data_IF_832261076165
#
_entry.id   IF_832261076165
#
_cell.length_a   1.000
_cell.length_b   1.000
_cell.length_c   1.000
_cell.angle_alpha   90.00
_cell.angle_beta   90.00
_cell.angle_gamma   90.00
#
_symmetry.space_group_name_H-M   'P 1'
#
loop_
_entity.id
_entity.type
_entity.pdbx_description
1 polymer ?
#
# COMPACT_ATOMS: atom_id res chain seq x y z
N UNK A 1 -66.87 13.34 39.90
CA UNK A 1 -65.97 11.67 39.97
C UNK A 1 -65.83 11.32 38.30
N UNK A 2 -65.65 12.20 37.50
CA UNK A 2 -65.24 12.07 35.81
C UNK A 2 -63.46 11.92 35.67
N UNK A 3 -62.69 12.52 36.97
CA UNK A 3 -60.90 12.21 36.60
C UNK A 3 -61.24 10.53 36.63
N UNK A 4 -61.70 9.84 37.42
CA UNK A 4 -61.47 8.75 37.83
C UNK A 4 -61.76 7.48 36.44
N UNK A 5 -62.54 7.88 35.84
CA UNK A 5 -63.00 7.50 34.73
C UNK A 5 -62.16 7.67 33.39
N UNK A 6 -61.38 8.92 33.50
CA UNK A 6 -60.87 9.46 32.06
C UNK A 6 -59.10 8.60 32.38
N UNK A 7 -58.86 8.74 33.86
CA UNK A 7 -57.53 8.03 34.06
C UNK A 7 -57.64 6.33 33.54
N UNK A 8 -58.77 5.31 33.99
CA UNK A 8 -58.67 4.01 33.46
C UNK A 8 -58.61 3.70 31.91
N UNK A 9 -58.88 5.04 31.17
CA UNK A 9 -59.16 4.93 29.65
C UNK A 9 -57.42 5.09 29.36
N UNK A 10 -56.37 5.54 30.07
CA UNK A 10 -55.03 6.36 29.60
C UNK A 10 -54.11 5.36 29.45
N UNK A 11 -54.47 4.35 30.98
CA UNK A 11 -53.71 3.11 30.95
C UNK A 11 -53.16 1.98 30.30
N UNK A 12 -54.27 1.63 29.34
CA UNK A 12 -53.91 0.70 28.36
C UNK A 12 -53.57 1.15 27.06
N UNK A 13 -53.46 2.23 26.89
CA UNK A 13 -53.22 3.40 25.59
C UNK A 13 -51.69 3.37 25.95
N UNK A 14 -51.19 3.58 27.49
CA UNK A 14 -49.77 3.81 27.61
C UNK A 14 -48.86 2.60 27.75
N UNK A 15 -49.93 1.38 27.87
CA UNK A 15 -49.29 0.16 27.99
C UNK A 15 -49.27 -0.62 26.82
N UNK A 16 -49.91 -0.37 25.70
CA UNK A 16 -49.70 -0.38 24.15
C UNK A 16 -48.72 0.20 23.36
N UNK A 17 -48.31 1.60 23.75
CA UNK A 17 -47.36 2.11 23.69
C UNK A 17 -45.65 2.18 23.97
N UNK A 18 -46.01 1.29 25.40
CA UNK A 18 -44.41 0.98 26.07
C UNK A 18 -44.06 -0.35 25.24
N UNK A 19 -45.15 -1.10 25.09
CA UNK A 19 -44.89 -2.53 24.30
C UNK A 19 -44.12 -2.14 22.89
N UNK A 20 -44.51 -0.83 22.15
CA UNK A 20 -44.29 -0.33 20.84
C UNK A 20 -42.78 -0.54 21.01
N UNK A 21 -42.07 0.38 21.65
CA UNK A 21 -40.91 1.11 22.21
C UNK A 21 -40.13 0.05 22.59
N UNK A 22 -40.09 -1.36 22.20
CA UNK A 22 -39.05 -2.02 22.58
C UNK A 22 -38.41 -3.17 20.97
N UNK A 23 -38.87 -2.27 20.54
CA UNK A 23 -38.42 -2.92 19.15
C UNK A 23 -37.30 -1.71 18.13
N UNK A 24 -36.73 -0.99 18.95
CA UNK A 24 -35.38 -0.91 18.59
C UNK A 24 -34.07 -1.51 19.61
N UNK A 25 -34.09 -2.69 19.47
CA UNK A 25 -32.45 -3.20 19.40
C UNK A 25 -31.45 -2.32 18.48
N UNK A 26 -30.33 -1.69 18.74
CA UNK A 26 -29.82 -1.80 17.71
C UNK A 26 -29.05 -3.21 17.38
N UNK A 27 -28.99 -3.28 16.65
CA UNK A 27 -28.04 -4.18 15.40
C UNK A 27 -26.67 -3.74 15.76
N UNK A 28 -26.03 -3.86 16.61
CA UNK A 28 -24.49 -3.59 16.89
C UNK A 28 -23.82 -4.73 15.97
N UNK A 29 -24.27 -4.22 14.84
CA UNK A 29 -23.11 -5.40 14.13
C UNK A 29 -21.60 -4.84 14.42
N UNK A 30 -21.36 -5.18 15.82
CA UNK A 30 -19.88 -5.85 15.81
C UNK A 30 -19.31 -6.07 14.13
N UNK A 31 -19.05 -4.74 13.66
CA UNK A 31 -17.86 -5.00 12.74
C UNK A 31 -16.85 -5.78 13.20
N UNK A 32 -17.18 -7.32 12.61
CA UNK A 32 -16.05 -7.91 12.97
C UNK A 32 -14.50 -7.37 12.63
N UNK A 33 -13.65 -7.14 13.22
CA UNK A 33 -12.22 -6.67 13.60
C UNK A 33 -11.13 -7.30 11.80
N UNK A 34 -11.96 -6.65 10.60
CA UNK A 34 -11.19 -6.81 9.77
C UNK A 34 -10.01 -5.98 9.33
N UNK A 35 -10.28 -5.09 10.22
CA UNK A 35 -8.89 -3.65 10.25
C UNK A 35 -8.29 -4.31 10.51
N UNK A 36 -7.88 -5.12 11.80
CA UNK A 36 -6.67 -5.86 12.56
C UNK A 36 -5.88 -6.66 11.64
N UNK A 37 -6.80 -7.45 11.14
CA UNK A 37 -6.48 -8.76 9.80
C UNK A 37 -5.72 -8.14 8.79
N UNK A 38 -6.45 -6.84 7.84
CA UNK A 38 -5.80 -6.07 7.17
C UNK A 38 -4.71 -5.48 7.28
N UNK A 39 -4.74 -5.10 8.94
CA UNK A 39 -3.63 -4.27 9.11
C UNK A 39 -2.43 -4.81 8.85
N UNK A 40 -2.18 -6.20 10.37
CA UNK A 40 -1.51 -7.11 9.91
C UNK A 40 -0.80 -8.06 8.98
N UNK A 41 -1.81 -8.22 7.83
CA UNK A 41 -1.64 -8.37 6.26
C UNK A 41 -0.64 -7.39 5.93
N UNK A 42 -1.62 -6.23 5.84
CA UNK A 42 -0.62 -5.13 5.02
C UNK A 42 1.05 -5.43 5.53
N UNK A 43 1.28 -5.25 7.15
CA UNK A 43 1.98 -5.23 7.07
C UNK A 43 3.24 -6.40 7.04
N UNK A 44 2.80 -8.16 6.95
CA UNK A 44 3.67 -9.02 6.34
C UNK A 44 4.03 -8.66 5.03
N UNK A 45 2.92 -8.02 3.96
CA UNK A 45 3.23 -7.69 2.73
C UNK A 45 4.17 -7.10 2.62
N UNK A 46 4.42 -5.79 3.56
CA UNK A 46 5.51 -4.73 3.89
C UNK A 46 6.93 -5.48 3.82
N UNK A 47 6.83 -6.27 4.96
CA UNK A 47 7.84 -7.46 5.58
C UNK A 47 8.41 -7.74 4.16
N UNK A 48 8.00 -8.90 3.46
CA UNK A 48 8.06 -9.80 2.17
C UNK A 48 8.65 -8.34 1.42
N UNK A 49 8.29 -7.73 0.87
CA UNK A 49 8.91 -6.55 0.29
C UNK A 49 10.13 -5.85 0.29
N UNK A 50 10.26 -5.44 1.33
CA UNK A 50 11.78 -5.03 1.82
C UNK A 50 12.63 -6.64 1.76
N UNK A 51 12.57 -7.55 1.86
CA UNK A 51 13.25 -8.81 2.15
C UNK A 51 13.58 -8.89 0.71
N UNK A 52 12.53 -9.01 -0.25
CA UNK A 52 12.83 -9.30 -1.98
C UNK A 52 13.43 -8.36 -2.29
N UNK A 53 13.17 -6.75 -1.72
CA UNK A 53 14.41 -5.76 -1.97
C UNK A 53 15.62 -6.05 -2.10
N UNK A 54 15.94 -6.58 -0.45
CA UNK A 54 17.35 -7.16 -0.15
C UNK A 54 18.19 -8.37 -0.95
N UNK A 55 16.99 -9.02 -1.43
CA UNK A 55 17.58 -10.41 -2.44
C UNK A 55 18.28 -9.81 -3.74
N UNK A 56 17.88 -8.57 -4.35
CA UNK A 56 18.57 -7.97 -5.13
C UNK A 56 19.81 -8.06 -5.10
N UNK A 57 20.31 -8.76 -6.57
CA UNK A 57 22.16 -8.81 -6.50
C UNK A 57 23.06 -7.39 -6.42
N UNK A 58 22.11 -6.44 -6.75
CA UNK A 58 22.94 -4.77 -6.84
C UNK A 58 22.84 -4.17 -4.95
N UNK A 59 21.54 -4.58 -4.57
CA UNK A 59 21.74 -4.11 -3.09
C UNK A 59 22.67 -4.83 -2.50
N UNK A 60 22.41 -6.09 -2.52
CA UNK A 60 23.81 -6.81 -2.00
C UNK A 60 24.65 -6.53 -2.23
N UNK A 61 25.30 -6.37 -3.34
CA UNK A 61 26.76 -6.26 -4.00
C UNK A 61 27.19 -4.86 -3.47
N UNK A 62 26.18 -3.63 -2.50
CA UNK A 62 26.35 -2.48 -2.29
C UNK A 62 26.49 -2.38 -1.07
N UNK A 63 25.59 -3.41 -0.20
CA UNK A 63 25.85 -3.80 1.32
C UNK A 63 27.17 -4.41 1.36
N UNK A 64 27.83 -5.63 0.16
CA UNK A 64 28.90 -5.99 0.90
C UNK A 64 30.14 -4.84 0.52
N UNK A 65 29.86 -3.59 -0.45
CA UNK A 65 30.86 -2.91 -0.66
C UNK A 65 31.30 -1.69 0.83
N UNK A 66 29.77 -1.45 1.35
CA UNK A 66 30.18 -0.90 2.59
C UNK A 66 29.84 -1.52 3.62
N UNK A 67 30.94 -2.85 3.69
CA UNK A 67 31.28 -4.03 4.60
C UNK A 67 30.36 -4.40 5.85
N UNK A 68 28.97 -4.60 4.83
CA UNK A 68 27.79 -5.36 5.79
C UNK A 68 27.25 -6.61 5.28
N UNK A 69 27.54 -7.49 6.45
CA UNK A 69 27.04 -8.86 5.96
C UNK A 69 25.18 -8.97 5.73
N UNK A 70 25.19 -9.51 3.90
CA UNK A 70 24.02 -9.84 4.21
C UNK A 70 22.77 -10.45 4.78
N UNK A 71 22.95 -11.97 5.77
CA UNK A 71 22.66 -12.21 6.54
C UNK A 71 22.62 -11.52 7.92
N UNK A 72 23.06 -10.73 7.99
CA UNK A 72 23.15 -10.14 9.22
C UNK A 72 22.27 -8.84 9.14
N UNK A 73 22.30 -8.42 7.56
CA UNK A 73 21.36 -7.41 7.61
C UNK A 73 19.66 -7.65 7.69
N UNK A 74 19.40 -9.20 6.95
CA UNK A 74 18.34 -10.17 6.77
C UNK A 74 17.98 -10.37 8.35
N UNK A 75 18.75 -10.76 9.03
CA UNK A 75 18.27 -10.74 10.53
C UNK A 75 17.81 -9.63 11.19
N UNK A 76 18.26 -8.65 11.01
CA UNK A 76 17.68 -7.01 11.53
C UNK A 76 16.93 -6.72 11.03
N UNK A 77 16.61 -6.87 10.07
CA UNK A 77 14.56 -6.60 9.22
C UNK A 77 13.96 -7.56 9.56
N UNK A 78 14.12 -9.05 10.15
CA UNK A 78 13.45 -9.90 11.30
C UNK A 78 13.09 -9.47 12.58
N UNK A 79 14.44 -8.72 12.59
CA UNK A 79 13.95 -7.96 14.64
C UNK A 79 13.19 -7.23 14.55
N UNK A 80 13.55 -5.62 13.45
CA UNK A 80 12.19 -4.43 13.38
C UNK A 80 11.05 -4.49 13.48
N UNK A 81 10.35 -3.50 14.17
CA UNK A 81 9.45 -3.47 14.54
C UNK A 81 8.50 -3.00 13.35
N UNK A 82 6.97 -3.34 13.31
CA UNK A 82 6.40 -2.82 12.01
C UNK A 82 6.40 -1.46 11.66
N UNK A 83 6.85 -0.68 12.29
CA UNK A 83 6.92 0.95 12.01
C UNK A 83 8.58 1.43 11.17
N UNK A 84 9.59 0.30 12.35
CA UNK A 84 10.48 0.68 11.16
C UNK A 84 10.61 0.22 9.96
N UNK A 85 10.14 -1.06 9.45
CA UNK A 85 9.89 -1.55 8.14
C UNK A 85 9.00 -0.73 7.34
N UNK A 86 8.18 0.12 7.89
CA UNK A 86 7.54 1.06 6.97
C UNK A 86 8.23 1.92 6.24
N UNK A 87 8.84 2.80 7.55
CA UNK A 87 10.12 3.90 7.26
C UNK A 87 10.78 3.06 6.49
N UNK A 88 11.33 2.44 6.56
CA UNK A 88 12.76 1.46 5.01
C UNK A 88 12.08 1.36 3.92
N UNK A 89 10.51 1.00 3.98
CA UNK A 89 9.87 0.80 2.71
C UNK A 89 9.39 2.06 2.36
N UNK A 90 9.61 3.34 3.10
CA UNK A 90 9.43 4.49 2.37
C UNK A 90 10.69 4.53 1.77
N UNK A 91 11.70 4.50 2.32
CA UNK A 91 13.07 5.13 1.71
C UNK A 91 13.41 4.52 0.81
N UNK A 92 13.00 3.46 0.59
CA UNK A 92 13.28 2.24 -0.12
C UNK A 92 12.14 2.78 -2.00
N UNK A 93 11.38 2.76 -1.55
CA UNK A 93 10.38 3.39 -2.76
C UNK A 93 10.87 4.75 -3.17
N UNK A 94 11.41 5.65 -2.31
CA UNK A 94 12.24 7.19 -1.99
C UNK A 94 13.19 7.09 -3.19
N UNK A 95 14.09 5.87 -2.81
CA UNK A 95 15.56 6.05 -3.87
C UNK A 95 15.17 5.61 -5.36
N UNK A 96 15.79 6.23 -6.21
CA UNK A 96 15.59 6.23 -7.79
C UNK A 96 15.90 4.34 -8.04
N UNK A 97 15.22 3.48 -7.97
CA UNK A 97 15.62 2.18 -8.34
C UNK A 97 16.15 1.96 -9.48
N UNK A 98 17.71 1.74 -9.60
CA UNK A 98 18.56 2.65 -10.50
C UNK A 98 18.71 2.03 -12.18
N UNK A 99 17.11 0.90 -12.30
CA UNK A 99 17.43 0.14 -13.63
C UNK A 99 15.91 0.06 -14.25
N UNK A 100 14.91 0.59 -13.44
CA UNK A 100 13.39 0.68 -13.50
C UNK A 100 12.36 1.57 -13.39
N UNK A 101 13.26 2.66 -12.83
CA UNK A 101 12.26 4.18 -13.10
C UNK A 101 12.09 4.42 -13.93
N UNK A 102 11.05 6.05 -13.85
CA UNK A 102 11.18 6.65 -15.37
C UNK A 102 12.70 6.98 -16.16
N UNK A 103 13.75 7.31 -15.47
CA UNK A 103 15.15 7.03 -15.85
C UNK A 103 15.78 6.05 -16.92
N UNK A 104 14.84 4.54 -16.04
CA UNK A 104 15.54 3.83 -17.09
C UNK A 104 14.20 3.70 -18.17
N UNK A 105 12.91 3.68 -18.54
CA UNK A 105 12.36 3.83 -19.41
C UNK A 105 12.75 5.02 -20.50
N UNK A 106 13.39 6.23 -19.72
CA UNK A 106 13.74 7.25 -20.90
C UNK A 106 14.98 7.04 -21.63
N UNK A 107 16.21 5.78 -20.82
CA UNK A 107 17.17 5.58 -21.12
C UNK A 107 16.53 4.64 -22.45
N UNK A 108 15.76 3.85 -22.41
CA UNK A 108 15.29 2.80 -23.56
C UNK A 108 14.67 3.29 -24.74
N UNK A 109 13.91 4.23 -24.42
CA UNK A 109 13.03 5.26 -25.38
C UNK A 109 14.03 6.12 -26.24
N UNK A 110 15.28 6.42 -25.49
CA UNK A 110 15.91 7.21 -25.88
C UNK A 110 17.00 6.91 -27.21
N UNK A 111 17.82 5.37 -26.48
CA UNK A 111 18.31 4.20 -27.53
C UNK A 111 17.52 3.64 -29.11
N UNK A 112 16.15 3.22 -28.65
CA UNK A 112 15.07 2.96 -29.82
C UNK A 112 15.42 4.18 -30.40
N UNK A 113 15.12 5.80 -30.34
CA UNK A 113 15.16 6.62 -31.00
C UNK A 113 16.61 6.63 -31.71
N UNK A 114 17.67 6.67 -31.57
CA UNK A 114 19.14 6.62 -31.84
C UNK A 114 18.82 5.75 -32.51
N UNK A 115 18.95 4.53 -32.45
CA UNK A 115 18.89 3.47 -33.56
C UNK A 115 17.79 3.77 -34.93
N UNK A 116 16.61 4.45 -34.70
CA UNK A 116 16.06 4.20 -35.63
C UNK A 116 16.02 5.48 -36.57
N UNK A 117 16.82 6.54 -35.27
CA UNK A 117 16.95 7.43 -36.64
C UNK A 117 18.81 7.48 -37.05
N UNK A 118 19.63 6.67 -36.96
CA UNK A 118 20.48 5.80 -37.98
C UNK A 118 20.13 5.14 -38.74
N UNK A 119 18.95 4.41 -38.80
CA UNK A 119 18.25 3.49 -39.92
C UNK A 119 17.43 4.89 -40.95
N UNK A 120 17.51 5.66 -40.46
CA UNK A 120 16.66 6.81 -41.06
C UNK A 120 15.05 7.01 -41.38
N UNK A 121 14.67 6.08 -40.37
CA UNK A 121 12.91 5.54 -40.25
C UNK A 121 12.63 7.02 -39.11
N UNK A 122 13.47 7.74 -38.92
CA UNK A 122 12.94 9.01 -37.97
C UNK A 122 14.11 10.11 -37.69
N UNK A 123 14.23 11.31 -37.74
CA UNK A 123 15.37 12.58 -37.73
C UNK A 123 14.88 13.19 -36.36
N UNK A 124 15.48 12.95 -35.21
CA UNK A 124 14.62 13.34 -33.92
C UNK A 124 16.24 14.03 -33.17
N UNK A 125 17.37 13.44 -33.58
CA UNK A 125 18.84 13.63 -33.16
C UNK A 125 19.71 14.42 -34.50
N UNK A 126 19.75 15.40 -34.37
CA UNK A 126 20.96 16.29 -35.77
C UNK A 126 22.02 16.17 -35.45
N UNK A 127 22.65 15.08 -34.48
CA UNK A 127 23.87 14.93 -34.23
C UNK A 127 24.28 13.25 -34.77
N UNK A 128 22.96 12.49 -34.88
CA UNK A 128 22.79 10.89 -35.61
C UNK A 128 22.87 11.31 -36.94
N UNK A 129 23.72 10.45 -37.57
CA UNK A 129 23.32 10.51 -39.34
C UNK A 129 23.07 9.00 -39.63
N UNK A 130 22.31 8.96 -40.64
CA UNK A 130 22.04 7.66 -41.26
C UNK A 130 23.35 6.90 -41.87
N UNK A 131 22.70 5.81 -41.83
CA UNK A 131 23.93 5.03 -42.39
C UNK A 131 23.58 4.59 -43.84
N UNK A 132 22.68 4.97 -43.89
CA UNK A 132 22.02 3.51 -45.56
C UNK A 132 22.04 5.03 -46.29
N UNK A 133 22.94 5.83 -46.74
CA UNK A 133 23.14 6.90 -47.76
C UNK A 133 24.45 7.21 -47.66
#
# INVERSE_FOLDING_TARGET
MNFFRRLGKIVPVLSILALLSIHMAPLQAAMVDNDQLIAQTQLDITKQEVLSNLDRQDVQDQLVAMGVDVNDAKHRINQMNDQELAQIAQDFEQMPAGSGGIIGALLVIFIVLVVTDMLGATDVFGFVHNINH
#
